data_IF_776698342436
#
_entry.id   IF_776698342436
#
_cell.length_a   1.000
_cell.length_b   1.000
_cell.length_c   1.000
_cell.angle_alpha   90.00
_cell.angle_beta   90.00
_cell.angle_gamma   90.00
#
_symmetry.space_group_name_H-M   'P 1'
#
loop_
_entity.id
_entity.type
_entity.pdbx_description
1 polymer ?
#
# COMPACT_ATOMS: atom_id res chain seq x y z
N UNK A 1 5.72 15.40 5.45
CA UNK A 1 6.21 16.55 4.90
C UNK A 1 7.19 16.51 3.77
N UNK A 2 7.68 16.44 2.98
CA UNK A 2 8.71 15.82 1.87
C UNK A 2 10.09 17.14 2.10
N UNK A 3 9.99 17.80 2.85
CA UNK A 3 11.15 18.49 2.82
C UNK A 3 11.42 19.47 1.14
N UNK A 4 10.58 19.34 0.72
CA UNK A 4 11.13 20.08 -0.68
C UNK A 4 10.47 21.66 -0.58
N UNK A 5 11.57 22.33 -1.41
CA UNK A 5 10.68 23.47 -2.14
C UNK A 5 9.75 23.78 -3.34
N UNK A 6 8.57 24.19 -2.94
CA UNK A 6 7.63 24.43 -4.15
C UNK A 6 8.36 25.54 -5.44
N UNK A 7 8.69 25.53 -6.36
CA UNK A 7 9.53 26.36 -7.26
C UNK A 7 8.85 27.42 -7.81
N UNK A 8 7.65 26.42 -8.56
CA UNK A 8 6.75 26.70 -9.46
C UNK A 8 5.32 26.07 -9.61
N UNK A 9 4.57 26.24 -11.12
CA UNK A 9 3.67 25.43 -11.25
C UNK A 9 2.69 25.82 -12.23
N UNK A 10 2.00 25.59 -13.41
CA UNK A 10 1.25 25.81 -14.19
C UNK A 10 0.10 25.24 -13.91
N UNK A 11 -0.92 26.35 -14.59
CA UNK A 11 -2.36 25.61 -14.69
C UNK A 11 -2.85 26.45 -16.19
N UNK A 12 -3.61 25.39 -16.89
CA UNK A 12 -4.15 25.00 -18.11
C UNK A 12 -5.87 24.76 -17.64
N UNK A 13 -6.68 25.97 -18.90
CA UNK A 13 -7.96 25.58 -18.62
C UNK A 13 -8.19 24.82 -20.07
N UNK A 14 -8.70 23.64 -20.01
CA UNK A 14 -8.39 22.60 -21.59
C UNK A 14 -10.18 22.01 -21.55
N UNK A 15 -11.21 22.44 -21.42
CA UNK A 15 -12.26 22.00 -21.94
C UNK A 15 -12.98 20.94 -22.70
N UNK A 16 -11.93 21.23 -23.55
CA UNK A 16 -11.85 19.84 -24.71
C UNK A 16 -10.68 18.62 -24.66
N UNK A 17 -10.29 18.78 -23.29
CA UNK A 17 -9.66 17.58 -22.96
C UNK A 17 -8.97 16.96 -22.11
N UNK A 18 -9.55 17.91 -20.80
CA UNK A 18 -10.00 17.38 -19.36
C UNK A 18 -10.94 17.59 -18.76
N UNK A 19 -11.75 16.10 -18.44
CA UNK A 19 -12.91 16.24 -17.98
C UNK A 19 -12.85 16.07 -16.30
N UNK A 20 -12.92 17.25 -15.54
CA UNK A 20 -12.86 17.64 -13.95
C UNK A 20 -11.45 18.18 -14.09
N UNK A 21 -10.64 18.01 -13.07
CA UNK A 21 -9.39 18.29 -12.79
C UNK A 21 -8.07 17.48 -12.97
N UNK A 22 -7.76 17.69 -13.45
CA UNK A 22 -5.65 16.92 -13.36
C UNK A 22 -5.14 17.37 -12.68
N UNK A 23 -4.38 16.89 -11.99
CA UNK A 23 -3.03 17.66 -10.84
C UNK A 23 -1.91 16.36 -11.43
N UNK A 24 -0.73 16.81 -12.15
CA UNK A 24 0.19 16.24 -12.10
C UNK A 24 1.39 17.32 -11.09
N UNK A 25 2.59 16.93 -11.14
CA UNK A 25 3.58 17.28 -10.56
C UNK A 25 5.07 17.13 -10.42
N UNK A 26 6.02 17.57 -11.48
CA UNK A 26 7.73 17.17 -11.04
C UNK A 26 8.32 17.07 -9.76
N UNK A 27 9.15 16.40 -9.69
CA UNK A 27 10.33 16.75 -8.06
C UNK A 27 11.42 16.41 -8.98
N UNK A 28 12.53 17.15 -8.51
CA UNK A 28 14.05 17.18 -9.08
C UNK A 28 14.77 16.89 -7.07
N UNK A 29 15.82 15.89 -7.55
CA UNK A 29 16.73 15.26 -6.46
C UNK A 29 18.10 15.24 -6.94
N UNK A 30 18.89 15.15 -5.98
CA UNK A 30 20.14 15.03 -6.17
C UNK A 30 21.33 14.16 -5.26
N UNK A 31 21.89 13.00 -5.47
CA UNK A 31 22.08 12.23 -5.37
C UNK A 31 23.46 11.75 -5.33
N UNK A 32 24.60 11.64 -4.37
CA UNK A 32 26.01 10.82 -4.84
C UNK A 32 25.76 9.43 -5.05
N UNK A 33 26.41 9.20 -6.46
CA UNK A 33 26.53 8.19 -6.74
C UNK A 33 26.47 7.05 -5.58
N UNK A 34 27.88 6.85 -4.54
CA UNK A 34 28.16 6.42 -3.64
C UNK A 34 26.60 6.73 -2.57
N UNK A 35 25.98 6.85 -2.75
CA UNK A 35 25.00 6.65 -1.71
C UNK A 35 23.43 5.94 -2.20
N UNK A 36 23.54 5.54 -3.34
CA UNK A 36 22.79 4.80 -4.31
C UNK A 36 21.85 3.47 -3.35
N UNK A 37 20.85 3.60 -3.26
CA UNK A 37 20.13 2.75 -2.69
C UNK A 37 19.86 1.89 -3.88
N UNK A 38 20.40 1.08 -4.67
CA UNK A 38 19.58 0.18 -5.77
C UNK A 38 19.06 -1.06 -5.22
N UNK A 39 19.33 -1.80 -4.39
CA UNK A 39 18.65 -3.13 -4.29
C UNK A 39 19.99 -4.08 -4.14
N UNK A 40 21.27 -3.68 -5.04
CA UNK A 40 22.51 -4.63 -5.71
C UNK A 40 23.49 -5.57 -4.20
N UNK A 41 22.73 -4.28 -2.95
CA UNK A 41 23.81 -5.12 -1.97
C UNK A 41 22.77 -5.87 -1.07
N UNK A 42 21.14 -6.14 -1.46
CA UNK A 42 19.99 -7.30 -0.98
C UNK A 42 21.03 -9.05 -0.73
N UNK A 43 21.16 -9.35 0.28
CA UNK A 43 21.60 -10.54 0.16
C UNK A 43 20.46 -11.24 1.28
N UNK A 44 20.79 -12.69 1.42
CA UNK A 44 20.62 -14.16 1.77
C UNK A 44 20.48 -13.21 3.67
N UNK A 45 19.38 -13.31 4.16
CA UNK A 45 19.60 -12.87 5.59
C UNK A 45 19.02 -11.65 6.04
N UNK A 46 18.90 -10.56 5.33
CA UNK A 46 18.70 -9.31 5.44
C UNK A 46 17.35 -9.08 5.97
N UNK A 47 16.74 -8.26 6.56
CA UNK A 47 15.36 -8.33 7.29
C UNK A 47 14.43 -7.47 6.29
N UNK A 48 13.02 -7.21 6.20
CA UNK A 48 12.05 -6.34 5.46
C UNK A 48 11.70 -6.33 6.24
N UNK A 49 11.19 -4.61 6.59
CA UNK A 49 10.92 -3.31 6.98
C UNK A 49 9.56 -3.11 6.16
N UNK A 50 8.75 -2.71 6.87
CA UNK A 50 7.61 -1.77 6.63
C UNK A 50 7.06 -0.35 7.02
N UNK A 51 6.72 0.70 6.66
CA UNK A 51 6.74 1.82 6.96
C UNK A 51 4.67 1.62 6.81
N UNK A 52 3.85 2.18 7.48
CA UNK A 52 2.69 1.75 7.67
C UNK A 52 1.87 2.71 6.20
N UNK A 53 1.35 2.37 5.36
CA UNK A 53 0.36 3.61 4.66
C UNK A 53 -0.73 4.28 5.67
N UNK A 54 -1.80 5.02 4.89
CA UNK A 54 -2.47 5.93 5.39
C UNK A 54 -3.79 5.09 4.88
N UNK A 55 -3.90 4.45 3.78
CA UNK A 55 -5.02 4.22 3.09
C UNK A 55 -4.69 3.25 1.89
N UNK A 56 -5.54 3.40 0.96
CA UNK A 56 -4.80 3.01 -0.98
C UNK A 56 -4.12 4.04 -1.37
N UNK A 57 -3.70 4.80 -0.41
CA UNK A 57 -2.90 6.15 -1.22
C UNK A 57 -3.39 6.41 -2.70
N UNK A 58 -2.95 6.58 -3.57
CA UNK A 58 -3.40 6.95 -5.04
C UNK A 58 -3.61 6.05 -5.98
N UNK A 59 -3.33 4.65 -5.77
CA UNK A 59 -3.72 3.48 -6.47
C UNK A 59 -4.80 2.48 -6.48
N UNK A 60 -5.11 1.92 -7.50
CA UNK A 60 -6.62 0.77 -7.32
C UNK A 60 -7.93 1.58 -7.54
N UNK A 61 -7.93 2.93 -7.80
CA UNK A 61 -9.13 4.00 -7.58
C UNK A 61 -9.93 3.69 -8.78
N UNK A 62 -9.38 3.15 -10.06
CA UNK A 62 -10.18 2.59 -10.83
C UNK A 62 -10.76 1.14 -10.33
N UNK A 63 -10.71 0.48 -9.94
CA UNK A 63 -11.13 -0.55 -9.34
C UNK A 63 -12.25 -0.48 -8.24
N UNK A 64 -11.61 0.65 -7.14
CA UNK A 64 -12.09 1.15 -6.32
C UNK A 64 -14.03 1.83 -6.69
N UNK A 65 -13.47 2.50 -7.68
CA UNK A 65 -15.04 3.26 -8.20
C UNK A 65 -16.03 2.50 -8.88
N UNK A 66 -15.50 1.59 -9.87
CA UNK A 66 -16.71 0.40 -10.36
C UNK A 66 -16.82 -0.04 -9.13
N UNK A 67 -16.21 -0.25 -8.27
CA UNK A 67 -16.88 -1.21 -6.95
C UNK A 67 -17.94 -0.54 -6.15
N UNK A 68 -17.86 0.64 -6.09
CA UNK A 68 -18.91 1.42 -5.21
C UNK A 68 -20.06 1.89 -6.24
N UNK A 69 -19.72 2.02 -7.72
CA UNK A 69 -20.94 2.23 -8.59
C UNK A 69 -21.86 0.69 -8.70
N UNK A 70 -20.98 -0.34 -8.46
CA UNK A 70 -21.47 -1.74 -8.71
C UNK A 70 -22.84 -1.67 -7.99
N UNK A 71 -22.20 -1.53 -6.56
CA UNK A 71 -22.71 -1.43 -5.53
C UNK A 71 -23.85 -0.14 -5.08
N UNK A 72 -23.49 0.52 -5.77
CA UNK A 72 -24.54 1.83 -5.99
C UNK A 72 -24.25 2.96 -4.36
N UNK A 73 -23.16 2.74 -3.86
CA UNK A 73 -22.67 3.14 -2.22
C UNK A 73 -22.00 4.66 -3.19
N UNK A 74 -23.13 5.82 -2.02
CA UNK A 74 -22.58 6.85 -2.22
C UNK A 74 -21.25 7.15 -1.47
N UNK A 75 -20.05 7.51 -2.06
CA UNK A 75 -18.77 7.96 -1.51
C UNK A 75 -18.99 8.88 -0.27
N UNK A 76 -20.03 9.77 0.03
CA UNK A 76 -20.39 11.01 0.59
C UNK A 76 -21.46 10.17 1.98
N UNK A 77 -21.85 8.99 2.12
CA UNK A 77 -22.36 8.22 3.11
C UNK A 77 -21.40 7.80 3.51
N UNK A 78 -21.72 6.85 4.83
CA UNK A 78 -21.07 5.94 6.03
C UNK A 78 -21.28 4.73 5.14
N UNK A 79 -20.52 3.65 5.97
CA UNK A 79 -20.60 2.40 5.63
C UNK A 79 -21.87 1.86 6.48
N UNK A 80 -21.93 2.39 7.42
CA UNK A 80 -23.17 1.57 8.26
C UNK A 80 -24.71 2.30 7.32
N UNK A 81 -24.68 2.98 6.22
CA UNK A 81 -25.62 3.53 5.09
C UNK A 81 -26.13 2.89 4.42
N UNK A 82 -24.63 2.57 4.16
CA UNK A 82 -24.91 1.42 2.67
C UNK A 82 -24.98 0.62 3.36
N UNK A 83 -24.51 -0.24 4.67
CA UNK A 83 -25.19 -1.90 4.90
C UNK A 83 -26.83 -1.93 5.30
N UNK A 84 -27.32 -0.61 5.70
CA UNK A 84 -28.73 -0.26 6.03
C UNK A 84 -29.59 -0.49 4.66
N UNK A 85 -29.04 0.36 3.56
CA UNK A 85 -29.76 0.21 2.42
C UNK A 85 -29.95 -0.99 1.74
N UNK A 86 -28.91 -1.97 1.57
CA UNK A 86 -28.34 -2.80 0.75
C UNK A 86 -28.05 -4.05 1.59
N UNK A 87 -29.20 -5.18 1.73
CA UNK A 87 -29.10 -6.49 2.57
C UNK A 87 -28.26 -7.55 1.77
N UNK A 88 -28.01 -7.57 0.45
CA UNK A 88 -27.63 -8.57 -0.32
C UNK A 88 -26.22 -7.98 -0.14
N UNK A 89 -25.76 -6.48 0.35
CA UNK A 89 -24.44 -6.11 0.66
C UNK A 89 -23.83 -6.57 1.84
N UNK A 90 -24.61 -6.37 2.89
CA UNK A 90 -24.44 -7.19 4.31
C UNK A 90 -24.20 -9.02 3.79
N UNK A 91 -25.32 -9.54 2.72
CA UNK A 91 -24.81 -10.70 2.45
C UNK A 91 -23.46 -11.47 2.46
N UNK A 92 -23.04 -10.01 0.97
CA UNK A 92 -21.72 -10.26 0.30
C UNK A 92 -20.51 -10.07 1.28
N UNK A 93 -20.44 -9.43 1.91
CA UNK A 93 -19.65 -9.13 3.23
C UNK A 93 -19.53 -10.10 4.09
N UNK A 94 -20.13 -10.76 4.77
CA UNK A 94 -20.68 -11.77 5.38
C UNK A 94 -19.96 -13.57 4.86
N UNK A 95 -20.44 -13.45 2.98
CA UNK A 95 -19.90 -14.75 2.47
C UNK A 95 -18.36 -14.33 1.77
N UNK A 96 -17.76 -13.26 2.07
CA UNK A 96 -16.18 -13.09 1.45
C UNK A 96 -15.32 -12.69 2.21
N UNK A 97 -15.84 -12.41 3.72
CA UNK A 97 -14.81 -12.20 5.09
C UNK A 97 -15.05 -13.44 6.00
N UNK A 98 -14.18 -13.57 6.61
CA UNK A 98 -13.96 -14.96 7.62
C UNK A 98 -13.43 -14.22 9.09
N UNK A 99 -15.08 -14.79 10.27
CA UNK A 99 -14.46 -15.01 11.61
C UNK A 99 -14.21 -13.17 11.82
N UNK A 100 -13.29 -12.91 12.30
CA UNK A 100 -12.84 -11.46 12.94
C UNK A 100 -12.94 -10.11 11.79
N UNK A 101 -12.64 -10.78 10.42
CA UNK A 101 -12.69 -9.36 9.21
C UNK A 101 -13.72 -8.98 9.09
N UNK A 102 -15.14 -9.22 9.50
CA UNK A 102 -16.30 -9.14 8.93
C UNK A 102 -16.44 -8.12 10.72
N UNK A 103 -16.65 -8.28 11.90
CA UNK A 103 -16.29 -7.57 12.50
C UNK A 103 -15.42 -6.51 12.53
N UNK A 104 -14.24 -6.56 11.81
CA UNK A 104 -13.47 -5.27 11.95
C UNK A 104 -14.23 -4.13 10.85
N UNK A 105 -14.91 -4.52 9.64
CA UNK A 105 -15.37 -3.91 9.01
C UNK A 105 -16.58 -3.39 9.25
N UNK A 106 -17.31 -3.46 10.24
CA UNK A 106 -18.56 -3.70 10.86
C UNK A 106 -18.09 -2.27 11.87
N UNK A 107 -16.78 -2.43 12.93
CA UNK A 107 -16.45 -1.30 13.08
C UNK A 107 -16.11 -0.11 12.71
N UNK A 108 -14.93 -0.59 11.73
CA UNK A 108 -15.05 0.53 10.72
C UNK A 108 -16.39 1.53 10.26
N UNK A 109 -17.50 0.99 10.57
CA UNK A 109 -18.73 1.64 9.80
C UNK A 109 -18.97 1.76 11.14
N UNK A 110 -18.98 2.00 12.35
CA UNK A 110 -19.28 2.86 13.74
C UNK A 110 -18.44 4.35 13.77
N UNK A 111 -17.78 4.29 12.62
CA UNK A 111 -16.65 5.70 12.38
C UNK A 111 -17.87 6.64 12.06
N UNK A 112 -17.62 8.12 12.00
CA UNK A 112 -18.41 9.07 11.80
C UNK A 112 -17.88 9.14 10.54
N UNK A 113 -16.47 9.12 10.32
CA UNK A 113 -15.86 9.15 8.55
C UNK A 113 -16.83 8.85 7.34
N UNK A 114 -17.25 9.52 6.45
CA UNK A 114 -17.55 9.05 4.79
C UNK A 114 -16.69 7.75 4.42
N UNK A 115 -17.24 7.20 3.60
CA UNK A 115 -15.94 6.01 2.97
C UNK A 115 -15.45 6.98 1.46
N UNK A 116 -15.69 8.11 1.29
CA UNK A 116 -15.28 8.93 0.46
C UNK A 116 -14.24 9.56 1.23
N UNK A 117 -13.86 9.91 2.56
CA UNK A 117 -12.95 10.57 3.33
C UNK A 117 -12.27 9.65 4.16
N UNK A 118 -12.52 7.88 4.28
CA UNK A 118 -11.58 7.18 4.59
C UNK A 118 -10.79 6.77 2.64
N UNK A 119 -11.15 6.93 1.65
CA UNK A 119 -10.88 6.67 0.39
C UNK A 119 -9.46 7.75 0.04
N UNK A 120 -9.98 8.93 0.15
CA UNK A 120 -8.98 10.08 -0.16
C UNK A 120 -7.98 10.27 0.96
N UNK A 121 -7.98 9.55 1.45
CA UNK A 121 -6.81 10.03 3.11
C UNK A 121 -5.67 9.97 2.46
N UNK A 122 -4.88 11.53 2.49
CA UNK A 122 -3.92 11.61 2.20
C UNK A 122 -2.31 10.77 2.09
N UNK A 123 -2.11 10.47 0.63
CA UNK A 123 -0.78 9.58 0.69
C UNK A 123 0.22 9.61 1.49
N UNK A 124 0.96 8.90 2.33
CA UNK A 124 1.48 9.54 3.16
C UNK A 124 2.85 9.94 2.77
N UNK A 125 3.52 10.55 3.61
CA UNK A 125 4.88 11.03 2.61
C UNK A 125 6.07 10.67 3.60
N UNK A 126 6.81 9.41 3.45
CA UNK A 126 8.08 8.98 3.90
C UNK A 126 9.28 9.33 3.84
N UNK A 127 9.39 10.71 3.49
CA UNK A 127 10.79 11.55 3.44
C UNK A 127 11.84 11.31 4.64
N UNK A 128 10.95 12.14 5.79
CA UNK A 128 11.75 12.64 7.17
C UNK A 128 12.03 10.56 8.02
N UNK A 129 11.23 9.71 7.75
CA UNK A 129 11.83 8.67 8.67
C UNK A 129 12.65 7.82 7.91
N UNK A 130 12.41 8.29 6.29
CA UNK A 130 13.88 7.05 5.39
C UNK A 130 14.73 7.98 5.57
N UNK A 131 14.66 9.13 5.32
CA UNK A 131 16.16 9.73 5.71
C UNK A 131 16.89 10.03 7.13
N UNK A 132 15.90 9.88 7.92
CA UNK A 132 16.69 9.08 9.47
C UNK A 132 16.99 8.02 9.33
N UNK A 133 16.31 6.67 8.98
CA UNK A 133 16.93 5.81 8.79
C UNK A 133 18.27 5.09 8.00
N UNK A 134 18.22 6.22 6.81
CA UNK A 134 19.62 6.11 5.90
C UNK A 134 20.91 7.07 6.94
N UNK A 135 20.60 7.35 7.58
CA UNK A 135 21.72 8.47 8.27
C UNK A 135 22.23 7.38 9.48
N UNK A 136 21.16 6.64 10.04
CA UNK A 136 21.39 5.70 11.09
C UNK A 136 21.97 4.20 11.15
N UNK A 137 21.55 3.72 9.76
CA UNK A 137 21.79 2.10 9.29
C UNK A 137 21.66 1.97 8.18
N UNK A 138 22.29 1.16 7.98
CA UNK A 138 22.79 0.89 6.02
C UNK A 138 21.58 0.28 5.74
N UNK A 139 20.91 0.58 4.21
CA UNK A 139 19.99 -0.04 3.74
C UNK A 139 20.08 -0.40 2.63
N UNK A 140 19.98 -2.23 1.93
CA UNK A 140 20.72 -2.57 1.34
C UNK A 140 19.56 -2.14 -0.36
N UNK A 141 17.80 -2.56 -0.13
CA UNK A 141 16.81 -2.01 -0.76
C UNK A 141 15.95 -0.79 -0.14
N UNK A 142 15.33 -0.16 -1.46
CA UNK A 142 13.96 0.38 -0.93
C UNK A 142 13.32 0.41 -1.93
N UNK A 143 11.69 0.14 -1.35
CA UNK A 143 10.62 -0.44 -2.08
C UNK A 143 9.40 0.63 -1.92
N UNK A 144 8.89 1.57 -2.91
CA UNK A 144 7.75 2.65 -2.69
C UNK A 144 6.86 2.00 -3.09
N UNK A 145 5.69 0.77 -2.17
CA UNK A 145 4.72 0.33 -2.46
C UNK A 145 3.37 1.32 -3.28
N UNK A 146 3.01 1.24 -4.58
CA UNK A 146 2.58 1.49 -5.45
C UNK A 146 1.66 0.68 -5.97
N UNK A 147 1.56 0.64 -7.36
CA UNK A 147 0.70 0.51 -8.69
C UNK A 147 1.80 -1.01 -8.50
N UNK A 148 1.04 -2.21 -8.43
CA UNK A 148 1.78 -3.43 -8.47
C UNK A 148 2.01 -4.13 -6.64
N UNK A 149 1.32 -2.71 -5.72
CA UNK A 149 1.60 -3.62 -4.55
C UNK A 149 2.54 -4.22 -4.50
N UNK A 150 2.38 -5.74 -3.23
CA UNK A 150 3.85 -6.55 -2.96
C UNK A 150 5.09 -6.80 -4.32
N UNK A 151 4.04 -6.73 -5.50
CA UNK A 151 5.21 -6.91 -6.71
C UNK A 151 6.38 -5.71 -6.83
N UNK A 152 5.71 -4.60 -6.29
CA UNK A 152 7.11 -3.05 -6.43
C UNK A 152 8.76 -4.01 -5.75
N UNK A 153 8.19 -5.06 -4.94
CA UNK A 153 9.62 -6.22 -4.68
C UNK A 153 10.76 -6.35 -5.88
N UNK A 154 9.65 -7.05 -6.41
CA UNK A 154 10.44 -7.63 -7.96
C UNK A 154 11.23 -6.70 -8.92
N UNK A 155 11.35 -5.14 -8.54
CA UNK A 155 11.97 -4.02 -9.02
C UNK A 155 12.92 -4.19 -8.59
N UNK A 156 13.24 -4.51 -6.79
CA UNK A 156 14.97 -4.23 -6.66
C UNK A 156 15.73 -5.35 -7.17
N UNK A 157 17.26 -4.58 -7.68
CA UNK A 157 18.32 -5.64 -8.32
C UNK A 157 18.33 -7.20 -7.17
N UNK A 158 17.79 -7.95 -7.19
CA UNK A 158 18.65 -9.09 -6.45
C UNK A 158 17.76 -10.57 -7.11
N UNK A 159 18.17 -11.41 -6.99
CA UNK A 159 18.26 -12.64 -7.02
C UNK A 159 18.14 -13.42 -6.11
N UNK A 160 17.03 -12.89 -5.58
CA UNK A 160 16.73 -13.68 -4.11
C UNK A 160 15.31 -13.58 -3.75
N UNK A 161 14.69 -14.30 -2.90
CA UNK A 161 13.24 -14.34 -2.19
C UNK A 161 13.06 -13.26 -1.12
N UNK A 162 12.02 -12.45 -1.30
CA UNK A 162 11.56 -11.81 -0.42
C UNK A 162 10.35 -12.15 0.39
N UNK A 163 10.54 -12.79 1.44
CA UNK A 163 9.96 -13.88 2.32
C UNK A 163 9.20 -12.72 3.33
N UNK A 164 7.83 -12.27 2.82
CA UNK A 164 6.95 -11.81 3.96
C UNK A 164 6.56 -12.73 5.21
N UNK A 165 6.46 -12.73 6.50
CA UNK A 165 6.45 -14.11 7.38
C UNK A 165 5.16 -13.35 8.04
N UNK A 166 5.37 -12.20 8.35
CA UNK A 166 4.25 -11.49 8.92
C UNK A 166 3.94 -10.16 8.45
N UNK A 167 3.15 -10.21 7.80
CA UNK A 167 2.46 -8.97 7.16
C UNK A 167 1.77 -8.53 8.06
N UNK A 168 1.48 -6.89 7.87
CA UNK A 168 0.59 -6.59 8.85
C UNK A 168 -0.88 -6.65 8.63
N UNK A 169 -1.43 -6.10 9.77
CA UNK A 169 -3.13 -6.78 9.51
C UNK A 169 -4.00 -6.10 7.97
N UNK A 170 -4.39 -6.21 7.39
CA UNK A 170 -5.02 -5.50 6.08
C UNK A 170 -6.05 -4.60 7.32
N UNK A 171 -5.58 -2.92 6.97
CA UNK A 171 -6.76 -2.02 7.13
C UNK A 171 -8.10 -2.44 6.79
N UNK A 172 -8.75 -2.06 7.62
CA UNK A 172 -10.22 -2.98 7.33
C UNK A 172 -10.99 -2.08 6.24
N UNK A 173 -10.59 -1.07 5.75
CA UNK A 173 -11.02 -0.41 4.33
C UNK A 173 -10.76 -1.71 3.18
N UNK A 174 -9.40 -1.96 3.15
CA UNK A 174 -9.32 -3.24 2.60
C UNK A 174 -10.04 -4.19 2.40
N UNK A 175 -10.28 -5.04 3.45
CA UNK A 175 -11.26 -6.38 3.59
C UNK A 175 -12.70 -5.36 3.28
N UNK A 176 -13.34 -4.99 3.36
CA UNK A 176 -14.39 -3.79 2.73
C UNK A 176 -14.21 -3.62 1.78
N UNK A 177 -13.27 -3.47 0.47
CA UNK A 177 -12.99 -3.24 -0.76
C UNK A 177 -13.15 -4.95 -1.36
N UNK A 178 -12.06 -5.19 -0.54
CA UNK A 178 -11.64 -7.30 -0.92
C UNK A 178 -13.12 -8.17 -0.83
N UNK A 179 -14.33 -7.44 -0.02
CA UNK A 179 -15.60 -8.09 -0.08
C UNK A 179 -16.57 -7.89 -0.59
N UNK A 180 -16.55 -6.55 -1.21
CA UNK A 180 -17.37 -5.73 -2.17
C UNK A 180 -16.74 -6.30 -3.38
N UNK A 181 -15.51 -6.85 -4.36
CA UNK A 181 -15.85 -7.21 -5.27
C UNK A 181 -15.40 -8.65 -5.40
N UNK A 182 -15.47 -9.69 -4.21
CA UNK A 182 -15.41 -10.59 -4.11
C UNK A 182 -13.49 -11.09 -4.71
N UNK A 183 -12.82 -10.09 -4.21
CA UNK A 183 -11.60 -10.03 -5.00
C UNK A 183 -10.43 -11.28 -3.85
N UNK A 184 -9.78 -11.76 -4.71
CA UNK A 184 -8.82 -13.08 -4.09
C UNK A 184 -7.25 -12.48 -3.31
N UNK A 185 -7.24 -12.75 -2.27
CA UNK A 185 -5.80 -12.62 -1.38
C UNK A 185 -5.05 -11.99 -2.89
N UNK A 186 -4.66 -13.06 -3.43
CA UNK A 186 -3.67 -12.69 -4.50
C UNK A 186 -3.44 -11.61 -5.50
N UNK A 187 -5.05 -11.20 -5.81
CA UNK A 187 -5.04 -9.52 -6.46
C UNK A 187 -5.41 -8.45 -5.31
N UNK A 188 -5.64 -8.81 -4.26
CA UNK A 188 -5.94 -7.81 -3.44
C UNK A 188 -4.16 -7.11 -3.18
N UNK A 189 -3.08 -7.90 -2.53
CA UNK A 189 -2.02 -7.69 -2.35
C UNK A 189 -1.11 -7.46 -3.43
N UNK A 190 -1.28 -7.40 -4.98
CA UNK A 190 -0.88 -7.18 -6.76
C UNK A 190 -1.52 -5.69 -6.54
N UNK A 191 -2.62 -5.17 -5.92
CA UNK A 191 -3.51 -3.91 -6.39
C UNK A 191 -3.43 -3.28 -5.45
N UNK A 192 -3.29 -3.76 -4.37
CA UNK A 192 -3.35 -2.43 -3.15
C UNK A 192 -1.79 -2.64 -2.33
N UNK A 193 -1.51 -1.39 -1.56
CA UNK A 193 -0.02 -1.59 -0.98
C UNK A 193 -0.74 -2.63 0.71
N UNK A 194 -1.53 -2.55 1.16
CA UNK A 194 -2.32 -3.74 2.16
C UNK A 194 -1.84 -3.02 3.62
N UNK A 195 -1.76 -1.74 3.65
CA UNK A 195 -1.34 -1.58 5.09
C UNK A 195 0.38 -1.12 4.74
N UNK A 196 1.04 -1.44 3.87
CA UNK A 196 2.64 -1.29 3.44
C UNK A 196 3.21 -0.43 3.02
N UNK A 197 3.38 0.68 3.00
CA UNK A 197 3.36 2.22 1.83
C UNK A 197 4.74 2.12 1.93
N UNK A 198 5.89 2.03 2.44
CA UNK A 198 7.34 2.09 1.94
C UNK A 198 7.83 0.36 3.02
N UNK A 199 8.39 -0.12 1.82
CA UNK A 199 9.27 -1.02 2.26
C UNK A 199 10.61 -1.34 2.06
N UNK A 200 11.69 -1.30 3.37
CA UNK A 200 13.09 -1.09 3.86
C UNK A 200 13.89 -2.94 3.80
N UNK A 201 14.68 -2.91 3.19
CA UNK A 201 15.39 -3.96 3.14
C UNK A 201 16.90 -3.55 4.02
N UNK A 202 17.18 -4.50 4.71
CA UNK A 202 18.54 -3.54 5.33
C UNK A 202 19.41 -5.38 5.91
N UNK A 203 20.52 -4.97 6.33
CA UNK A 203 21.41 -6.15 6.81
C UNK A 203 20.24 -6.49 8.82
N UNK A 204 20.97 -7.44 9.01
CA UNK A 204 20.20 -7.92 10.78
C UNK A 204 20.25 -6.52 11.34
N UNK A 205 19.50 -5.90 11.70
CA UNK A 205 19.33 -4.73 12.83
C UNK A 205 18.23 -4.50 13.20
N UNK A 206 17.84 -3.79 14.11
CA UNK A 206 16.61 -3.58 14.84
C UNK A 206 16.04 -2.24 14.84
N UNK A 207 15.11 -2.04 13.72
CA UNK A 207 14.44 -0.75 13.51
C UNK A 207 13.02 -0.77 13.83
N UNK A 208 12.61 -1.32 15.07
CA UNK A 208 11.18 -1.74 15.91
C UNK A 208 10.80 -0.65 16.49
N UNK A 209 11.70 0.33 16.99
CA UNK A 209 12.14 1.39 18.09
C UNK A 209 11.64 2.84 17.49
N UNK A 210 11.41 2.65 15.89
CA UNK A 210 11.21 3.84 15.07
C UNK A 210 9.62 3.75 15.10
N UNK A 211 8.66 4.68 15.10
CA UNK A 211 7.34 4.66 14.81
C UNK A 211 6.68 4.15 13.81
N UNK A 212 6.20 3.39 13.86
CA UNK A 212 5.37 2.59 13.08
C UNK A 212 5.86 1.70 12.30
N UNK A 213 7.37 1.72 11.87
CA UNK A 213 7.94 0.87 11.33
C UNK A 213 7.99 -0.52 11.78
N UNK A 214 7.80 -1.60 11.18
CA UNK A 214 8.22 -2.95 11.64
C UNK A 214 8.97 -4.11 10.99
N UNK A 215 9.15 -4.86 11.34
CA UNK A 215 10.08 -6.53 10.55
C UNK A 215 8.60 -7.02 10.15
N UNK A 216 9.05 -7.19 8.98
CA UNK A 216 7.56 -8.11 8.11
C UNK A 216 8.31 -9.52 7.46
N UNK A 217 9.37 -9.58 7.73
CA UNK A 217 10.05 -10.32 6.80
C UNK A 217 11.10 -10.59 6.64
N UNK A 218 11.86 -11.46 6.07
CA UNK A 218 13.76 -11.56 5.82
C UNK A 218 13.64 -11.91 4.14
N UNK A 219 14.63 -11.55 3.58
CA UNK A 219 15.79 -12.60 2.41
C UNK A 219 15.84 -13.42 2.56
N UNK A 220 15.63 -14.55 1.69
CA UNK A 220 16.05 -15.76 1.44
C UNK A 220 16.96 -16.02 -0.03
N UNK A 221 17.81 -16.86 -0.29
CA UNK A 221 18.69 -16.86 -1.50
C UNK A 221 17.39 -17.66 -2.63
N UNK A 222 17.29 -17.26 -3.46
CA UNK A 222 16.32 -17.94 -4.77
C UNK A 222 16.45 -16.89 -5.77
N UNK A 223 15.12 -17.19 -6.65
CA UNK A 223 15.26 -17.09 -8.04
C UNK A 223 14.69 -15.52 -8.24
N UNK A 224 14.07 -14.51 -7.36
CA UNK A 224 13.63 -13.35 -7.58
C UNK A 224 12.16 -13.46 -6.84
N UNK A 225 11.79 -13.88 -6.00
CA UNK A 225 10.31 -14.34 -5.99
C UNK A 225 9.72 -13.56 -4.20
N UNK A 226 8.17 -13.15 -4.81
CA UNK A 226 7.68 -12.85 -3.52
C UNK A 226 6.58 -13.82 -2.71
N UNK A 227 7.05 -13.98 -1.48
CA UNK A 227 6.15 -14.72 -1.13
C UNK A 227 5.03 -14.19 0.16
N UNK A 228 4.19 -14.29 0.64
CA UNK A 228 3.27 -13.94 1.62
C UNK A 228 3.16 -15.27 2.44
N UNK A 229 4.20 -15.84 3.27
CA UNK A 229 3.75 -17.17 3.61
C UNK A 229 2.77 -17.53 4.60
N UNK A 230 2.39 -16.73 5.62
CA UNK A 230 0.84 -17.25 6.05
C UNK A 230 -0.35 -16.94 5.36
N UNK A 231 -0.27 -16.40 4.17
CA UNK A 231 -1.63 -16.78 3.01
C UNK A 231 -1.29 -17.60 1.31
N UNK A 232 0.38 -18.05 2.07
CA UNK A 232 0.55 -18.93 0.47
C UNK A 232 0.49 -18.34 -0.53
N UNK A 233 1.13 -17.38 -1.15
CA UNK A 233 1.22 -16.42 -1.98
C UNK A 233 2.63 -16.34 -2.40
N UNK A 234 2.35 -16.24 -4.01
CA UNK A 234 3.79 -16.02 -4.63
C UNK A 234 3.83 -15.26 -5.76
N UNK A 235 4.87 -14.56 -6.02
CA UNK A 235 4.70 -13.38 -7.23
C UNK A 235 6.05 -13.48 -7.97
N UNK A 236 6.02 -13.80 -9.20
CA UNK A 236 7.47 -14.11 -9.77
C UNK A 236 7.87 -12.98 -10.90
N UNK A 237 6.19 -11.99 -11.30
CA UNK A 237 6.01 -10.98 -12.06
C UNK A 237 5.53 -9.66 -11.92
N UNK A 238 6.29 -8.77 -12.49
CA UNK A 238 6.10 -7.26 -12.32
C UNK A 238 5.20 -7.04 -13.49
N UNK A 239 3.76 -6.84 -13.63
CA UNK A 239 2.90 -6.39 -14.47
C UNK A 239 2.54 -5.00 -14.73
#
# INVERSE_FOLDING_TARGET
MANVSIVGGETATLPDMVRGIDLSGAALGYLKKEDLVDGKEIREGDYIYSLPSTGPHSNGYTLIRKLLERWKIDPRGRIQEALALYPDLKAALKDNLEGEEYSRVLDLGKKQQSIGEMLLEPTAIYVKPVLRILRERRVHGIAHITGGGITNLLRLKGEVNFIIDSPPEPPALFLFLKALGNISWWEMYRTFNMGMGMILVTPPCELDSLPGVRRIGKVAGGEGKVIISPLKLHYEEYF
#
